data_IF_431161533950
#
_entry.id   IF_431161533950
#
_cell.length_a   1.000
_cell.length_b   1.000
_cell.length_c   1.000
_cell.angle_alpha   90.00
_cell.angle_beta   90.00
_cell.angle_gamma   90.00
#
_symmetry.space_group_name_H-M   'P 1'
#
loop_
_entity.id
_entity.type
_entity.pdbx_description
1 polymer ?
#
# COMPACT_ATOMS: atom_id res chain seq x y z
N UNK A 1 -54.51 10.12 -20.37
CA UNK A 1 -54.53 9.22 -19.20
C UNK A 1 -52.96 9.77 -19.05
N UNK A 2 -52.36 10.59 -18.62
CA UNK A 2 -50.77 10.90 -18.42
C UNK A 2 -50.23 10.26 -17.56
N UNK A 3 -49.83 9.11 -18.17
CA UNK A 3 -48.68 8.43 -17.10
C UNK A 3 -47.61 9.63 -16.16
N UNK A 4 -48.04 9.26 -15.10
CA UNK A 4 -47.46 9.56 -13.77
C UNK A 4 -46.41 9.44 -13.49
N UNK A 5 -45.33 8.55 -14.18
CA UNK A 5 -44.16 8.40 -14.13
C UNK A 5 -43.35 8.37 -12.29
N UNK A 6 -44.10 7.87 -11.20
CA UNK A 6 -43.71 8.21 -10.02
C UNK A 6 -42.32 8.11 -9.80
N UNK A 7 -41.82 9.27 -9.20
CA UNK A 7 -40.20 9.31 -9.33
C UNK A 7 -39.72 7.88 -8.06
N UNK A 8 -38.43 6.75 -8.87
CA UNK A 8 -38.13 6.26 -8.18
C UNK A 8 -37.73 6.68 -6.91
N UNK A 9 -37.57 5.99 -5.48
CA UNK A 9 -37.04 6.67 -4.43
C UNK A 9 -35.46 6.20 -4.54
N UNK A 10 -35.17 7.31 -4.09
CA UNK A 10 -32.94 7.40 -4.40
C UNK A 10 -32.61 6.10 -4.37
N UNK A 11 -33.40 5.53 -3.43
CA UNK A 11 -32.63 4.14 -2.65
C UNK A 11 -32.97 3.02 -3.81
N UNK A 12 -34.22 2.55 -4.31
CA UNK A 12 -33.85 1.63 -5.51
C UNK A 12 -32.96 2.13 -6.47
N UNK A 13 -32.46 3.28 -6.51
CA UNK A 13 -32.15 3.37 -7.48
C UNK A 13 -30.49 3.05 -7.28
N UNK A 14 -30.24 3.01 -6.01
CA UNK A 14 -28.91 3.08 -5.50
C UNK A 14 -28.63 1.36 -5.38
N UNK A 15 -29.70 0.80 -4.86
CA UNK A 15 -29.54 -0.85 -5.37
C UNK A 15 -29.21 -1.36 -6.79
N UNK A 16 -30.27 -0.95 -7.88
CA UNK A 16 -29.97 -1.06 -9.13
C UNK A 16 -28.64 -0.95 -9.71
N UNK A 17 -27.57 0.24 -8.99
CA UNK A 17 -26.57 0.33 -9.67
C UNK A 17 -25.54 -0.28 -8.80
N UNK A 18 -26.15 -0.69 -7.55
CA UNK A 18 -24.79 -1.36 -6.75
C UNK A 18 -24.60 -3.33 -7.38
N UNK A 19 -26.19 -3.57 -7.81
CA UNK A 19 -25.76 -5.13 -8.61
C UNK A 19 -25.44 -4.84 -9.70
N UNK A 20 -25.00 -3.69 -10.25
CA UNK A 20 -24.54 -3.54 -11.93
C UNK A 20 -23.21 -3.13 -11.22
N UNK A 21 -22.65 -2.70 -10.38
CA UNK A 21 -21.45 -2.91 -9.50
C UNK A 21 -20.89 -3.91 -9.20
N UNK A 22 -21.71 -5.01 -8.70
CA UNK A 22 -21.47 -6.52 -7.99
C UNK A 22 -21.32 -7.48 -9.72
N UNK A 23 -22.10 -7.19 -10.59
CA UNK A 23 -21.62 -7.51 -11.85
C UNK A 23 -20.70 -7.52 -12.24
N UNK A 24 -20.61 -6.48 -12.76
CA UNK A 24 -19.32 -5.93 -13.05
C UNK A 24 -18.14 -6.09 -12.73
N UNK A 25 -18.05 -6.65 -10.92
CA UNK A 25 -16.88 -7.07 -9.91
C UNK A 25 -16.74 -8.49 -10.05
N UNK A 26 -17.70 -9.24 -10.67
CA UNK A 26 -17.80 -10.75 -10.95
C UNK A 26 -16.89 -11.17 -12.37
N UNK A 27 -16.79 -9.78 -13.62
CA UNK A 27 -15.96 -9.82 -14.41
C UNK A 27 -14.50 -9.15 -14.85
N UNK A 28 -14.40 -8.32 -13.40
CA UNK A 28 -13.43 -7.20 -13.65
C UNK A 28 -11.82 -8.01 -13.83
N UNK A 29 -11.57 -8.91 -13.47
CA UNK A 29 -10.38 -9.50 -13.65
C UNK A 29 -10.50 -9.49 -15.22
N UNK A 30 -10.83 -9.63 -16.42
CA UNK A 30 -10.41 -9.04 -17.79
C UNK A 30 -11.49 -7.85 -18.39
N UNK A 31 -12.43 -7.53 -17.46
CA UNK A 31 -12.82 -6.29 -17.73
C UNK A 31 -13.10 -4.42 -16.62
N UNK A 32 -11.63 -4.18 -16.93
CA UNK A 32 -11.48 -3.19 -15.57
C UNK A 32 -12.22 -2.04 -16.02
N UNK A 33 -12.31 -1.74 -17.68
CA UNK A 33 -13.23 -0.58 -18.36
C UNK A 33 -14.77 -0.20 -17.71
N UNK A 34 -15.32 -1.73 -18.27
CA UNK A 34 -16.77 -1.78 -17.70
C UNK A 34 -17.11 -1.07 -16.36
N UNK A 35 -15.81 -1.52 -15.16
CA UNK A 35 -16.34 -1.73 -14.23
C UNK A 35 -15.90 0.13 -13.66
N UNK A 36 -15.11 0.64 -14.16
CA UNK A 36 -14.78 2.20 -14.04
C UNK A 36 -16.69 2.71 -14.63
N UNK A 37 -17.02 2.34 -15.61
CA UNK A 37 -17.54 3.26 -16.48
C UNK A 37 -18.91 2.78 -15.22
N UNK A 38 -19.28 1.85 -14.71
CA UNK A 38 -20.52 1.91 -13.97
C UNK A 38 -20.55 2.40 -12.69
N UNK A 39 -19.11 2.40 -11.92
CA UNK A 39 -18.28 3.15 -10.68
C UNK A 39 -18.94 4.73 -11.02
N UNK A 40 -18.34 5.16 -12.53
CA UNK A 40 -18.74 6.66 -12.55
C UNK A 40 -19.89 6.74 -12.88
N UNK A 41 -20.89 5.80 -13.00
CA UNK A 41 -22.46 6.23 -13.31
C UNK A 41 -23.13 6.07 -11.71
N UNK A 42 -22.64 5.54 -10.39
CA UNK A 42 -22.76 4.74 -9.35
C UNK A 42 -22.58 6.39 -8.84
N UNK A 43 -20.87 6.66 -8.74
CA UNK A 43 -20.77 8.20 -7.87
C UNK A 43 -21.79 9.62 -8.19
N UNK A 44 -22.18 9.73 -9.75
CA UNK A 44 -22.49 10.40 -10.18
C UNK A 44 -24.27 10.59 -10.41
N UNK A 45 -24.89 9.40 -9.77
CA UNK A 45 -26.34 9.05 -9.05
C UNK A 45 -26.44 9.68 -7.73
N UNK A 46 -25.35 9.37 -7.24
CA UNK A 46 -25.20 9.37 -5.43
C UNK A 46 -25.10 10.99 -5.47
N UNK A 47 -24.11 11.86 -5.96
CA UNK A 47 -23.82 13.15 -6.18
C UNK A 47 -24.86 13.84 -6.13
N UNK A 48 -25.73 13.27 -7.59
CA UNK A 48 -27.30 14.29 -7.46
C UNK A 48 -28.03 14.26 -6.88
N UNK A 49 -28.22 12.99 -5.52
CA UNK A 49 -29.22 13.49 -4.47
C UNK A 49 -28.27 13.30 -3.00
N UNK A 50 -27.21 13.46 -2.87
CA UNK A 50 -26.71 13.86 -1.76
C UNK A 50 -25.22 14.63 -1.61
N UNK A 51 -24.86 15.22 -1.10
CA UNK A 51 -23.78 16.54 -0.70
C UNK A 51 -22.36 15.17 -0.77
N UNK A 52 -21.51 15.81 -1.04
CA UNK A 52 -20.57 15.05 -0.91
C UNK A 52 -20.02 14.70 0.20
N UNK A 53 -20.16 15.13 0.94
CA UNK A 53 -19.89 14.76 2.91
C UNK A 53 -20.81 13.68 2.85
N UNK A 54 -21.93 13.18 2.72
CA UNK A 54 -22.44 11.76 2.39
C UNK A 54 -21.44 10.88 2.85
N UNK A 55 -21.69 10.01 3.36
CA UNK A 55 -21.18 8.56 3.65
C UNK A 55 -21.23 7.41 2.21
N UNK A 56 -22.45 8.09 1.93
CA UNK A 56 -22.64 6.71 0.77
C UNK A 56 -21.27 7.79 -0.77
N UNK A 57 -21.67 8.93 -0.69
CA UNK A 57 -20.70 9.52 -2.07
C UNK A 57 -19.19 9.39 -1.27
N UNK A 58 -18.71 9.19 -0.36
CA UNK A 58 -17.60 9.42 0.05
C UNK A 58 -17.14 7.47 0.11
N UNK A 59 -17.87 6.67 -0.09
CA UNK A 59 -18.04 5.02 0.08
C UNK A 59 -18.05 5.00 -1.98
N UNK A 60 -18.79 5.56 -2.81
CA UNK A 60 -18.52 5.46 -3.60
C UNK A 60 -17.14 5.96 -3.96
N UNK A 61 -16.86 7.19 -4.08
CA UNK A 61 -15.31 8.28 -4.30
C UNK A 61 -14.04 6.59 -3.78
N UNK A 62 -14.05 6.39 -2.45
CA UNK A 62 -13.03 5.16 -2.18
C UNK A 62 -13.63 4.14 -3.13
N UNK A 63 -14.74 3.40 -3.71
CA UNK A 63 -14.59 2.51 -4.05
C UNK A 63 -13.98 2.46 -5.52
N UNK A 64 -14.35 3.83 -6.62
CA UNK A 64 -14.08 4.47 -7.77
C UNK A 64 -12.33 4.99 -7.91
N UNK A 65 -11.84 5.52 -6.58
CA UNK A 65 -10.75 5.52 -6.72
C UNK A 65 -9.77 4.17 -6.32
N UNK A 66 -10.05 3.23 -5.49
CA UNK A 66 -9.07 2.08 -5.63
C UNK A 66 -8.89 1.17 -6.65
N UNK A 67 -10.42 1.10 -7.49
CA UNK A 67 -10.97 0.63 -8.96
C UNK A 67 -9.67 1.00 -9.53
N UNK A 68 -9.79 2.75 -9.84
CA UNK A 68 -8.65 3.08 -11.02
C UNK A 68 -7.05 2.84 -10.81
N UNK A 69 -7.08 2.88 -9.57
CA UNK A 69 -5.34 2.01 -9.14
C UNK A 69 -5.50 0.92 -9.50
N UNK A 70 -6.21 0.07 -9.15
CA UNK A 70 -6.22 -1.25 -9.28
C UNK A 70 -5.75 -1.84 -11.18
N UNK A 71 -7.16 -0.89 -11.92
CA UNK A 71 -6.89 -1.12 -13.02
C UNK A 71 -5.57 -0.97 -14.28
N UNK A 72 -5.00 0.29 -13.88
CA UNK A 72 -3.59 0.70 -14.02
C UNK A 72 -2.54 -0.28 -13.57
N UNK A 73 -2.74 -0.64 -12.25
CA UNK A 73 -1.58 -1.76 -11.79
C UNK A 73 -1.90 -3.40 -12.69
N UNK A 74 -2.99 -3.56 -13.03
CA UNK A 74 -3.07 -4.54 -13.47
C UNK A 74 -2.74 -4.71 -15.17
N UNK A 75 -2.98 -3.11 -15.91
CA UNK A 75 -2.44 -3.46 -17.27
C UNK A 75 -0.84 -3.10 -17.16
N UNK A 76 -0.26 -2.44 -16.19
CA UNK A 76 1.11 -2.76 -16.12
C UNK A 76 2.03 -4.01 -15.60
N UNK A 77 1.13 -5.29 -15.43
CA UNK A 77 1.34 -6.40 -15.42
C UNK A 77 0.93 -7.35 -16.41
N UNK A 78 0.05 -6.95 -17.08
CA UNK A 78 -0.05 -7.14 -18.68
C UNK A 78 -0.37 -6.35 -19.15
N UNK A 79 0.68 -5.94 -20.28
CA UNK A 79 0.27 -4.68 -21.08
C UNK A 79 -0.04 -5.10 -22.74
N UNK A 80 -1.53 -6.43 -22.40
CA UNK A 80 -1.94 -6.82 -23.03
C UNK A 80 -3.27 -6.06 -23.83
N UNK A 81 -3.70 -5.19 -23.04
CA UNK A 81 -5.56 -4.58 -22.69
C UNK A 81 -5.73 -3.44 -23.62
N UNK A 82 -6.73 -3.07 -24.13
CA UNK A 82 -7.23 -2.49 -24.90
C UNK A 82 -7.42 -0.92 -25.58
N UNK A 83 -6.95 -0.61 -26.34
CA UNK A 83 -8.23 0.83 -26.69
C UNK A 83 -9.24 1.07 -26.10
N UNK A 84 -9.06 2.07 -24.35
CA UNK A 84 -10.18 2.29 -23.93
C UNK A 84 -11.62 2.46 -24.83
N UNK A 85 -12.35 1.47 -24.63
CA UNK A 85 -13.41 1.35 -25.26
C UNK A 85 -13.94 2.73 -25.81
N UNK A 86 -15.13 3.06 -26.77
CA UNK A 86 -15.33 4.28 -27.42
C UNK A 86 -16.27 5.32 -26.31
N UNK A 87 -16.92 4.41 -25.15
CA UNK A 87 -17.85 4.68 -24.60
C UNK A 87 -17.26 4.82 -23.39
N UNK A 88 -15.56 4.41 -23.03
CA UNK A 88 -15.05 5.11 -21.79
C UNK A 88 -15.27 6.52 -21.68
N UNK A 89 -15.50 7.10 -20.15
CA UNK A 89 -14.68 8.10 -20.07
C UNK A 89 -13.37 8.41 -19.88
N UNK A 90 -12.47 7.67 -20.29
CA UNK A 90 -11.18 7.76 -20.00
C UNK A 90 -10.66 7.69 -21.24
N UNK A 91 -9.94 8.24 -21.88
CA UNK A 91 -8.85 7.75 -22.83
C UNK A 91 -7.64 7.06 -22.88
N UNK A 92 -6.87 7.10 -21.95
CA UNK A 92 -6.02 6.76 -21.67
C UNK A 92 -5.61 6.36 -20.00
N UNK A 93 -4.80 5.90 -19.72
CA UNK A 93 -4.62 5.16 -18.13
C UNK A 93 -4.00 6.20 -17.68
N UNK A 94 -3.26 7.69 -18.62
CA UNK A 94 -3.07 8.17 -17.90
C UNK A 94 -4.75 9.21 -17.28
N UNK A 95 -5.62 9.24 -17.60
CA UNK A 95 -6.99 9.99 -17.19
C UNK A 95 -7.04 8.92 -15.98
N UNK A 96 -6.95 8.14 -16.48
CA UNK A 96 -7.77 7.04 -14.79
C UNK A 96 -7.04 7.83 -13.66
N UNK A 97 -5.47 7.65 -13.84
CA UNK A 97 -5.17 8.22 -12.85
C UNK A 97 -4.58 9.39 -12.15
N UNK A 98 -5.16 10.40 -13.22
CA UNK A 98 -5.83 12.19 -12.95
C UNK A 98 -7.04 11.97 -11.98
N UNK A 99 -7.80 10.94 -12.45
CA UNK A 99 -9.22 10.66 -11.95
C UNK A 99 -8.95 9.88 -10.62
N UNK A 100 -8.01 9.14 -10.26
CA UNK A 100 -7.92 8.85 -8.82
C UNK A 100 -7.13 9.83 -7.91
N UNK A 101 -6.36 10.68 -8.42
CA UNK A 101 -5.70 12.29 -7.96
C UNK A 101 -6.65 12.64 -7.07
N UNK A 102 -7.69 13.34 -8.20
CA UNK A 102 -8.87 14.23 -7.92
C UNK A 102 -9.71 13.09 -6.89
N UNK A 103 -9.78 12.36 -6.90
CA UNK A 103 -10.71 11.49 -5.96
C UNK A 103 -10.05 11.32 -4.52
N UNK A 104 -8.92 11.38 -4.52
CA UNK A 104 -8.00 10.61 -3.39
C UNK A 104 -7.89 12.05 -2.82
N UNK A 105 -7.61 13.37 -3.51
CA UNK A 105 -7.40 14.33 -2.99
C UNK A 105 -9.00 15.07 -2.44
N UNK A 106 -10.38 14.90 -2.95
CA UNK A 106 -12.07 15.33 -2.27
C UNK A 106 -12.01 14.27 -1.08
N UNK A 107 -11.04 13.10 -1.11
CA UNK A 107 -11.83 12.10 0.08
C UNK A 107 -10.75 12.72 1.24
N UNK A 108 -9.47 13.32 1.22
CA UNK A 108 -8.95 13.44 2.53
C UNK A 108 -8.00 12.90 3.22
N UNK A 109 -7.89 11.87 2.60
CA UNK A 109 -7.27 11.16 3.49
C UNK A 109 -6.13 10.52 3.24
N UNK A 110 -5.10 10.60 3.56
CA UNK A 110 -3.85 10.03 3.39
C UNK A 110 -3.58 8.65 3.03
N UNK A 111 -4.36 7.99 3.20
CA UNK A 111 -4.02 6.35 2.71
C UNK A 111 -4.65 5.97 1.58
N UNK A 112 -5.71 6.87 0.78
CA UNK A 112 -6.02 6.99 -0.41
C UNK A 112 -4.62 7.40 -1.23
N UNK A 113 -4.40 9.04 -0.68
CA UNK A 113 -3.65 9.81 -1.35
C UNK A 113 -1.86 9.51 -1.16
N UNK A 114 -1.53 8.29 -0.69
CA UNK A 114 -0.43 7.79 -0.64
C UNK A 114 -0.72 6.34 -1.92
N UNK A 115 -1.18 5.63 -1.33
CA UNK A 115 -1.82 4.65 -2.70
C UNK A 115 -1.66 4.77 -4.23
N UNK A 116 -2.25 6.52 -4.40
CA UNK A 116 -2.86 7.19 -5.52
C UNK A 116 -1.45 7.21 -6.19
N UNK A 117 -0.55 8.04 -4.95
CA UNK A 117 0.54 8.54 -5.79
C UNK A 117 2.03 7.55 -5.80
N UNK A 118 1.60 6.78 -4.85
CA UNK A 118 2.10 5.19 -5.49
C UNK A 118 2.41 4.59 -6.89
N UNK A 119 0.58 4.33 -6.89
CA UNK A 119 0.00 4.01 -8.37
C UNK A 119 0.62 5.09 -9.38
N UNK A 120 0.45 5.84 -9.39
CA UNK A 120 1.45 7.07 -10.52
C UNK A 120 2.92 7.03 -10.49
N UNK A 121 3.65 6.46 -9.59
CA UNK A 121 5.07 6.44 -9.38
C UNK A 121 5.54 5.34 -10.42
N UNK A 122 4.62 4.46 -9.93
CA UNK A 122 4.64 3.05 -10.93
C UNK A 122 4.41 2.68 -12.52
N UNK A 123 3.67 3.97 -12.67
CA UNK A 123 2.89 3.87 -13.61
C UNK A 123 4.02 4.75 -14.47
N UNK A 124 4.57 5.57 -13.79
CA UNK A 124 5.48 6.83 -14.13
C UNK A 124 7.06 6.08 -15.03
N UNK A 125 7.34 5.02 -13.90
CA UNK A 125 8.41 3.84 -14.23
C UNK A 125 8.08 2.94 -15.00
N UNK A 126 7.32 2.55 -15.32
CA UNK A 126 6.68 1.78 -16.00
C UNK A 126 7.36 2.47 -17.83
N UNK A 127 6.81 3.44 -17.83
CA UNK A 127 6.66 4.82 -19.36
C UNK A 127 8.42 4.55 -18.88
N UNK A 128 9.47 4.86 -18.34
CA UNK A 128 10.70 5.24 -18.10
C UNK A 128 10.84 6.70 -17.78
N UNK A 129 9.87 7.19 -17.10
CA UNK A 129 10.11 8.37 -16.55
C UNK A 129 10.78 8.73 -15.11
N UNK A 130 11.49 7.84 -14.76
CA UNK A 130 12.12 7.70 -13.55
C UNK A 130 12.32 8.32 -12.80
N UNK A 131 12.29 9.87 -13.20
CA UNK A 131 12.79 11.14 -12.10
C UNK A 131 11.29 11.44 -11.69
N UNK A 132 10.47 11.36 -12.16
CA UNK A 132 8.86 11.87 -12.08
C UNK A 132 8.48 10.49 -11.22
N UNK A 133 8.59 9.07 -11.43
CA UNK A 133 8.19 7.99 -10.27
C UNK A 133 9.14 8.54 -8.86
N UNK A 134 9.98 8.51 -9.02
CA UNK A 134 11.01 9.11 -7.76
C UNK A 134 10.45 10.54 -6.90
N UNK A 135 9.74 11.60 -7.27
CA UNK A 135 9.02 12.37 -6.71
C UNK A 135 8.00 11.37 -6.47
N UNK A 136 7.25 11.04 -7.15
CA UNK A 136 5.75 10.83 -6.96
C UNK A 136 5.71 9.26 -5.59
N UNK A 137 7.06 8.57 -5.91
CA UNK A 137 7.45 7.93 -4.14
C UNK A 137 7.91 8.18 -3.64
N UNK A 138 8.35 9.56 -3.31
CA UNK A 138 8.49 10.32 -2.29
C UNK A 138 7.37 10.92 -1.81
N UNK A 139 6.47 11.36 -2.87
CA UNK A 139 5.29 12.04 -2.07
C UNK A 139 4.28 10.78 -1.60
N UNK A 140 4.12 9.92 -1.65
CA UNK A 140 3.69 8.29 -1.21
C UNK A 140 4.53 8.34 0.20
N UNK A 141 5.74 7.94 0.62
CA UNK A 141 6.20 7.72 1.88
C UNK A 141 5.76 9.01 2.15
N UNK A 142 5.85 9.93 2.17
CA UNK A 142 5.96 11.50 3.30
C UNK A 142 4.14 11.49 3.69
N UNK A 143 3.50 10.95 2.77
CA UNK A 143 2.20 10.59 3.53
C UNK A 143 1.42 8.46 4.35
N UNK A 144 2.74 8.04 4.05
CA UNK A 144 2.57 6.27 4.45
C UNK A 144 2.56 7.00 6.32
N UNK A 145 2.11 5.55 7.01
CA UNK A 145 2.73 5.28 8.12
C UNK A 145 3.78 4.51 8.10
N UNK A 146 4.28 4.34 9.45
CA UNK A 146 5.83 3.52 9.65
C UNK A 146 5.42 2.04 9.11
N UNK A 147 4.66 1.49 9.26
CA UNK A 147 4.58 0.24 9.24
C UNK A 147 3.85 0.26 7.48
N UNK A 148 3.76 0.77 6.99
CA UNK A 148 3.23 1.16 5.53
C UNK A 148 4.11 0.65 4.19
N UNK A 149 5.61 1.65 4.57
CA UNK A 149 6.57 2.38 3.92
C UNK A 149 7.14 1.19 3.27
N UNK A 150 6.71 0.25 3.78
CA UNK A 150 7.97 -0.75 3.18
C UNK A 150 7.98 -0.92 1.62
N UNK A 151 6.80 -1.24 1.09
CA UNK A 151 6.78 -1.59 -0.46
C UNK A 151 6.96 -0.40 -1.08
N UNK A 152 6.91 1.05 -0.31
CA UNK A 152 7.06 2.50 -1.35
C UNK A 152 8.63 2.80 -1.14
N UNK A 153 9.69 2.08 -0.30
CA UNK A 153 10.70 2.29 -0.07
C UNK A 153 11.22 1.35 -1.37
N UNK A 154 11.07 -0.13 -1.17
CA UNK A 154 11.09 -0.64 -2.17
C UNK A 154 11.03 -0.26 -3.86
N UNK A 155 10.11 0.13 -4.14
CA UNK A 155 9.98 1.41 -5.65
C UNK A 155 11.19 2.05 -5.37
N UNK A 156 11.53 3.24 -4.25
CA UNK A 156 12.25 3.95 -4.73
C UNK A 156 13.69 3.22 -5.03
N UNK A 157 13.90 2.43 -4.19
CA UNK A 157 15.36 1.70 -4.36
C UNK A 157 15.13 0.98 -5.50
N UNK A 158 14.44 0.25 -5.97
CA UNK A 158 14.39 -0.53 -7.32
C UNK A 158 14.46 0.96 -8.53
N UNK A 159 13.64 2.07 -8.57
CA UNK A 159 13.97 3.54 -9.12
C UNK A 159 15.49 4.34 -9.32
N UNK A 160 15.99 4.27 -8.37
CA UNK A 160 17.15 4.28 -7.67
C UNK A 160 18.73 3.64 -8.68
N UNK A 161 18.21 2.72 -8.03
CA UNK A 161 18.97 1.34 -8.82
C UNK A 161 19.09 1.89 -10.39
N UNK A 162 17.85 1.89 -10.97
CA UNK A 162 17.71 2.11 -12.39
C UNK A 162 18.49 3.47 -13.00
N UNK A 163 18.44 4.38 -12.17
CA UNK A 163 19.45 5.79 -12.29
C UNK A 163 20.91 5.62 -12.31
N UNK A 164 21.30 4.34 -11.48
CA UNK A 164 22.53 4.43 -11.32
C UNK A 164 23.12 4.68 -9.94
N UNK A 165 22.03 5.18 -8.96
CA UNK A 165 22.55 5.74 -7.67
C UNK A 165 22.16 4.30 -6.83
N UNK A 166 23.10 3.74 -6.59
CA UNK A 166 23.50 2.09 -6.25
C UNK A 166 23.41 2.43 -4.46
N UNK A 167 23.93 4.00 -4.27
CA UNK A 167 23.80 3.69 -2.58
C UNK A 167 22.89 3.92 -2.15
N UNK A 168 22.04 5.07 -2.93
CA UNK A 168 20.39 5.58 -2.30
C UNK A 168 19.97 4.38 -2.39
N UNK A 169 19.82 3.77 -4.08
CA UNK A 169 19.10 2.54 -3.90
C UNK A 169 19.48 1.14 -2.44
N UNK A 170 20.55 0.99 -2.40
CA UNK A 170 20.70 0.25 -0.99
C UNK A 170 20.42 0.63 0.57
N UNK A 171 19.95 2.28 0.25
CA UNK A 171 19.74 2.31 1.52
C UNK A 171 18.07 2.17 1.92
N UNK A 172 17.37 2.47 0.59
CA UNK A 172 15.79 2.56 0.60
C UNK A 172 15.74 0.36 0.61
N UNK A 173 16.46 0.37 0.46
CA UNK A 173 16.07 -1.28 0.27
C UNK A 173 16.89 -2.20 1.64
N UNK A 174 17.55 -1.74 2.42
CA UNK A 174 17.96 -2.18 4.19
C UNK A 174 16.99 -1.28 4.71
N UNK A 175 16.55 -0.18 4.73
CA UNK A 175 15.62 0.40 5.59
C UNK A 175 14.39 -0.35 5.55
N UNK A 176 13.77 -0.61 4.35
CA UNK A 176 12.39 -1.40 4.22
C UNK A 176 12.92 -2.77 4.77
N UNK A 177 14.06 -3.95 4.80
CA UNK A 177 14.10 -4.92 5.41
C UNK A 177 14.15 -4.68 6.58
N UNK A 178 14.83 -3.65 7.34
CA UNK A 178 14.85 -3.85 8.96
C UNK A 178 13.43 -3.50 9.08
N UNK A 179 12.51 -2.07 8.88
CA UNK A 179 11.21 -2.09 9.30
C UNK A 179 10.22 -3.08 9.02
N UNK A 180 10.58 -4.43 8.31
CA UNK A 180 9.92 -5.40 8.22
C UNK A 180 10.01 -6.56 8.72
N UNK A 181 11.61 -6.59 8.86
CA UNK A 181 12.55 -7.36 9.82
C UNK A 181 11.42 -7.35 11.59
N UNK A 182 11.67 -6.06 12.07
CA UNK A 182 10.70 -5.17 12.91
C UNK A 182 9.48 -5.76 13.03
N UNK A 183 8.63 -5.68 11.92
CA UNK A 183 6.99 -5.84 12.35
C UNK A 183 7.06 -7.38 11.98
N UNK A 184 7.29 -8.16 11.67
CA UNK A 184 7.46 -9.65 11.36
C UNK A 184 8.31 -10.41 12.60
N UNK A 185 9.06 -10.07 13.64
CA UNK A 185 9.12 -10.32 14.46
C UNK A 185 8.16 -9.92 15.59
N UNK A 186 7.35 -8.66 15.72
CA UNK A 186 6.89 -8.09 16.37
C UNK A 186 5.52 -9.10 16.50
N UNK A 187 5.05 -9.41 15.69
CA UNK A 187 3.92 -10.44 15.27
C UNK A 187 4.17 -11.87 15.88
N UNK A 188 5.23 -12.53 15.60
CA UNK A 188 5.45 -13.29 15.89
C UNK A 188 5.31 -13.86 17.75
N UNK A 189 5.95 -12.81 17.94
CA UNK A 189 6.37 -12.95 19.74
C UNK A 189 5.01 -12.45 19.91
N UNK A 190 3.96 -11.62 19.53
CA UNK A 190 2.41 -10.80 19.63
C UNK A 190 1.80 -12.91 19.55
N UNK A 191 1.70 -13.60 18.35
CA UNK A 191 1.22 -14.90 18.38
C UNK A 191 1.74 -15.82 19.58
N UNK A 192 3.18 -15.62 19.62
CA UNK A 192 3.35 -16.87 20.73
C UNK A 192 3.44 -16.68 22.10
N UNK A 193 2.57 -15.25 22.62
CA UNK A 193 1.89 -14.70 23.90
C UNK A 193 0.70 -15.46 23.99
N UNK A 194 -0.30 -14.88 22.76
CA UNK A 194 -1.36 -15.44 22.90
C UNK A 194 -1.03 -16.89 22.72
N UNK A 195 -0.65 -17.37 22.00
CA UNK A 195 -0.76 -19.32 22.28
C UNK A 195 -0.38 -19.59 23.43
N UNK A 196 0.56 -19.37 23.89
CA UNK A 196 1.03 -19.51 25.43
C UNK A 196 0.12 -18.78 26.72
N UNK A 197 -0.84 -17.79 26.01
CA UNK A 197 -2.00 -17.83 27.28
C UNK A 197 -2.86 -18.81 27.34
N UNK A 198 -3.07 -18.94 25.83
CA UNK A 198 -4.32 -20.18 26.05
C UNK A 198 -4.12 -21.39 26.56
N UNK A 199 -2.52 -21.94 25.79
CA UNK A 199 -2.32 -23.10 26.86
C UNK A 199 -2.13 -23.14 28.22
N UNK A 200 -1.93 -21.74 28.75
CA UNK A 200 -1.50 -21.53 30.14
C UNK A 200 -3.47 -21.42 30.78
N UNK A 201 -4.47 -21.63 30.08
CA UNK A 201 -5.40 -21.99 30.30
C UNK A 201 -5.91 -23.68 30.22
N UNK A 202 -5.58 -24.20 28.99
CA UNK A 202 -5.48 -25.57 29.06
C UNK A 202 -4.75 -26.76 29.62
N UNK A 203 -3.55 -26.13 30.20
CA UNK A 203 -2.56 -26.93 30.85
C UNK A 203 -1.81 -26.50 31.90
N UNK A 204 -1.55 -27.05 32.55
CA UNK A 204 -0.61 -26.78 33.98
C UNK A 204 0.69 -27.40 33.58
N UNK A 205 1.70 -26.14 33.47
CA UNK A 205 3.09 -26.53 33.52
C UNK A 205 3.96 -27.39 32.11
N UNK A 206 4.50 -26.97 31.41
CA UNK A 206 5.71 -27.01 31.07
C UNK A 206 6.49 -26.39 29.74
N UNK A 207 7.25 -25.73 30.25
CA UNK A 207 8.38 -24.82 28.94
C UNK A 207 9.01 -25.69 28.22
N UNK A 208 9.49 -24.99 26.98
CA UNK A 208 10.05 -25.50 25.78
C UNK A 208 11.07 -24.32 25.35
N UNK A 209 12.44 -24.45 24.86
CA UNK A 209 12.86 -23.06 25.11
C UNK A 209 13.04 -23.14 23.25
N UNK A 210 13.15 -21.66 23.02
CA UNK A 210 13.23 -20.86 21.84
C UNK A 210 14.53 -20.96 21.36
N UNK A 211 14.80 -21.74 20.59
CA UNK A 211 16.38 -21.31 19.95
C UNK A 211 16.75 -20.44 18.69
N UNK A 212 15.70 -19.19 18.27
CA UNK A 212 15.69 -19.05 16.87
C UNK A 212 16.11 -17.45 17.28
N UNK A 213 17.11 -17.34 18.02
CA UNK A 213 17.55 -15.79 18.34
C UNK A 213 19.12 -15.51 18.03
N UNK A 214 19.79 -15.81 17.05
CA UNK A 214 20.81 -14.85 16.74
C UNK A 214 21.22 -14.93 15.00
N UNK A 215 21.78 -14.07 14.62
CA UNK A 215 22.77 -13.65 13.67
C UNK A 215 23.10 -12.47 13.83
N UNK A 216 24.85 -12.47 13.81
CA UNK A 216 25.59 -11.70 14.52
C UNK A 216 25.37 -9.41 13.98
N UNK A 217 24.90 -8.73 14.65
CA UNK A 217 25.28 -7.08 14.51
C UNK A 217 26.83 -7.19 14.65
N UNK A 218 27.00 -7.18 14.11
CA UNK A 218 28.89 -6.54 13.76
C UNK A 218 28.83 -5.11 13.22
N UNK A 219 28.66 -4.17 14.18
CA UNK A 219 28.84 -2.80 13.49
C UNK A 219 30.55 -2.66 13.39
N UNK A 220 30.26 -1.32 12.58
CA UNK A 220 31.69 0.14 12.83
C UNK A 220 31.19 0.94 13.41
N UNK A 221 31.40 0.83 14.49
CA UNK A 221 31.23 1.83 15.33
C UNK A 221 31.71 3.47 14.68
N UNK A 222 31.61 4.67 14.59
CA UNK A 222 32.47 5.92 15.37
C UNK A 222 31.78 6.95 15.95
N UNK A 223 31.94 6.78 17.20
CA UNK A 223 31.76 7.86 18.25
C UNK A 223 30.73 9.44 18.15
N UNK A 224 29.54 9.48 19.09
CA UNK A 224 29.18 10.61 19.34
C UNK A 224 30.11 11.84 19.74
N UNK A 225 29.12 12.69 19.86
CA UNK A 225 29.83 13.61 20.93
C UNK A 225 28.28 14.47 21.23
N UNK A 226 28.31 14.66 23.09
CA UNK A 226 27.12 14.92 23.36
C UNK A 226 26.94 16.77 23.36
N UNK A 227 25.67 17.04 22.84
CA UNK A 227 25.41 18.25 23.82
C UNK A 227 24.17 19.34 23.57
N UNK A 228 23.43 19.64 24.39
CA UNK A 228 23.14 21.19 24.09
C UNK A 228 21.43 21.01 24.10
N UNK A 229 20.52 20.86 24.84
CA UNK A 229 19.14 22.09 24.89
C UNK A 229 19.06 22.56 24.41
N UNK A 230 17.66 22.96 23.82
CA UNK A 230 16.42 23.89 23.98
C UNK A 230 15.11 23.59 24.25
N UNK A 231 14.63 24.04 25.52
CA UNK A 231 13.38 23.91 25.35
C UNK A 231 12.41 24.86 24.14
N UNK A 232 11.24 24.32 24.18
CA UNK A 232 10.12 25.32 23.45
C UNK A 232 8.69 24.60 23.81
N UNK A 233 7.70 25.24 24.69
CA UNK A 233 6.81 25.22 25.19
C UNK A 233 5.72 25.48 23.89
N UNK A 234 4.73 25.34 23.68
CA UNK A 234 3.59 25.80 22.51
C UNK A 234 2.70 25.01 22.47
N UNK A 235 1.22 25.60 23.38
CA UNK A 235 0.23 25.06 23.39
C UNK A 235 -0.30 24.73 21.94
N UNK A 236 -1.39 23.37 21.86
CA UNK A 236 -2.60 23.72 21.04
C UNK A 236 -3.95 22.58 21.57
N UNK A 237 -4.46 23.01 22.38
CA UNK A 237 -6.06 22.80 22.84
C UNK A 237 -6.76 22.11 21.43
N UNK A 238 -7.99 21.07 21.88
CA UNK A 238 -9.03 20.66 21.37
C UNK A 238 -8.68 19.86 19.62
N UNK A 239 -9.18 18.73 19.56
CA UNK A 239 -10.18 18.07 19.89
C UNK A 239 -10.59 16.85 19.44
N UNK A 240 -11.15 15.96 20.71
CA UNK A 240 -11.22 14.66 20.82
C UNK A 240 -11.97 14.07 20.04
N UNK A 241 -11.92 12.82 18.87
CA UNK A 241 -12.55 11.75 18.52
C UNK A 241 -11.53 10.80 18.82
N UNK A 242 -11.34 10.08 19.47
CA UNK A 242 -10.77 9.02 19.95
C UNK A 242 -11.57 7.51 19.77
N UNK A 243 -11.13 7.18 18.09
CA UNK A 243 -11.44 6.05 17.87
C UNK A 243 -9.74 5.09 18.11
N UNK A 244 -10.04 4.31 19.41
CA UNK A 244 -8.72 3.80 19.88
C UNK A 244 -8.51 2.27 18.67
N UNK A 245 -8.15 1.97 17.84
CA UNK A 245 -7.36 1.36 17.25
C UNK A 245 -6.68 0.31 17.41
N UNK A 246 -6.97 0.20 18.98
CA UNK A 246 -5.76 -0.95 19.72
C UNK A 246 -4.99 -2.20 18.29
N UNK A 247 -3.87 -2.58 18.68
CA UNK A 247 -3.41 -3.38 17.51
C UNK A 247 -4.07 -4.45 17.04
N UNK A 248 -4.47 -4.31 15.53
CA UNK A 248 -5.65 -5.23 14.88
C UNK A 248 -4.59 -6.07 14.75
N UNK A 249 -5.00 -7.32 15.18
CA UNK A 249 -4.37 -8.97 14.87
C UNK A 249 -4.19 -9.22 13.67
N UNK A 250 -2.97 -8.95 12.84
CA UNK A 250 -2.17 -8.75 11.73
C UNK A 250 -3.01 -10.34 11.05
N UNK A 251 -3.71 -10.24 9.60
CA UNK A 251 -4.33 -11.18 8.90
C UNK A 251 -2.94 -11.78 8.82
N UNK A 252 -3.06 -13.36 8.22
CA UNK A 252 -2.02 -14.17 8.04
C UNK A 252 -1.75 -13.96 6.43
N UNK A 253 -2.88 -13.39 5.71
CA UNK A 253 -2.78 -12.29 4.43
C UNK A 253 -1.47 -11.87 4.74
N UNK A 254 -1.95 -10.37 5.68
CA UNK A 254 -0.85 -9.46 5.89
C UNK A 254 0.71 -9.70 6.52
N UNK A 255 0.72 -11.11 6.89
CA UNK A 255 2.30 -11.66 7.79
C UNK A 255 2.89 -12.41 6.52
N UNK A 256 2.23 -13.06 5.29
CA UNK A 256 2.73 -13.47 4.41
C UNK A 256 3.02 -12.46 2.94
N UNK A 257 2.13 -11.53 3.08
CA UNK A 257 2.46 -10.20 2.22
C UNK A 257 3.84 -9.39 2.52
N UNK A 258 4.14 -9.26 3.99
CA UNK A 258 5.25 -8.56 5.05
C UNK A 258 6.54 -9.99 4.92
N UNK A 259 6.43 -10.79 4.19
CA UNK A 259 7.32 -12.09 4.15
C UNK A 259 7.70 -11.83 2.81
N UNK A 260 7.08 -11.63 1.76
CA UNK A 260 6.98 -11.59 0.46
C UNK A 260 7.86 -10.24 0.05
N UNK A 261 7.81 -8.83 0.94
CA UNK A 261 8.53 -8.09 0.76
C UNK A 261 9.76 -8.17 1.25
N UNK A 262 10.06 -8.70 2.36
CA UNK A 262 11.57 -8.99 3.00
C UNK A 262 12.17 -9.71 2.35
N UNK A 263 11.57 -10.66 1.17
CA UNK A 263 12.52 -11.10 0.27
C UNK A 263 12.77 -10.73 -0.66
N UNK A 264 11.77 -9.86 -1.03
CA UNK A 264 11.94 -8.58 -2.17
C UNK A 264 13.05 -7.59 -1.80
N UNK A 265 13.30 -7.28 -0.66
CA UNK A 265 13.81 -6.39 0.09
C UNK A 265 15.62 -6.40 0.03
N UNK A 266 15.58 -8.23 0.66
CA UNK A 266 16.78 -8.97 0.25
C UNK A 266 17.31 -9.26 -1.02
N UNK A 267 16.60 -9.24 -2.78
CA UNK A 267 17.34 -9.26 -3.34
C UNK A 267 17.36 -7.90 -4.22
N UNK A 268 17.16 -6.90 -3.42
CA UNK A 268 17.18 -5.52 -3.96
C UNK A 268 18.64 -5.57 -3.47
N UNK A 269 19.12 -5.65 -2.20
CA UNK A 269 20.54 -5.42 -1.55
C UNK A 269 21.49 -6.44 -1.92
N UNK A 270 20.80 -7.67 -2.52
CA UNK A 270 21.69 -8.51 -3.12
C UNK A 270 22.26 -7.79 -4.63
N UNK A 271 21.44 -7.30 -5.55
CA UNK A 271 21.86 -6.61 -7.07
C UNK A 271 22.48 -5.55 -6.83
N UNK A 272 22.29 -4.74 -5.41
CA UNK A 272 23.14 -3.90 -5.30
C UNK A 272 24.94 -4.27 -4.66
N UNK A 273 24.66 -4.97 -4.14
CA UNK A 273 26.27 -5.91 -3.75
C UNK A 273 26.43 -6.18 -5.33
N UNK A 274 25.81 -6.94 -6.20
CA UNK A 274 26.77 -6.89 -7.44
C UNK A 274 27.39 -6.18 -7.70
N UNK A 275 26.23 -4.81 -8.02
CA UNK A 275 26.90 -3.96 -9.12
C UNK A 275 28.31 -3.11 -7.83
N UNK A 276 28.11 -3.71 -6.34
CA UNK A 276 29.62 -2.83 -6.51
C UNK A 276 30.73 -3.98 -6.09
N UNK A 277 30.40 -5.11 -6.44
CA UNK A 277 31.41 -6.22 -6.42
C UNK A 277 31.93 -6.84 -5.36
N UNK A 278 30.22 -6.69 -4.34
CA UNK A 278 30.91 -7.57 -3.26
C UNK A 278 30.19 -8.89 -3.13
N UNK A 279 30.48 -10.08 -3.84
CA UNK A 279 29.54 -11.31 -4.43
C UNK A 279 29.23 -11.96 -3.39
N UNK A 280 30.06 -11.78 -1.98
CA UNK A 280 29.81 -12.46 -0.96
C UNK A 280 28.82 -11.90 0.31
N UNK A 281 28.69 -10.65 -0.15
CA UNK A 281 27.28 -9.88 0.38
C UNK A 281 26.17 -10.33 0.04
N UNK A 282 26.08 -10.33 -1.42
CA UNK A 282 24.92 -10.70 -2.33
C UNK A 282 24.75 -11.85 -2.40
N UNK A 283 25.49 -12.51 -2.09
CA UNK A 283 25.01 -14.37 -2.10
C UNK A 283 24.67 -14.28 -0.54
N UNK A 284 25.11 -13.70 0.76
CA UNK A 284 24.69 -14.08 1.82
C UNK A 284 22.98 -13.06 1.69
N UNK A 285 22.72 -12.01 0.93
CA UNK A 285 20.99 -11.68 1.08
C UNK A 285 20.11 -12.44 0.39
N UNK A 286 21.01 -13.24 -0.78
CA UNK A 286 19.52 -14.16 -1.24
C UNK A 286 19.62 -15.39 -0.65
N UNK A 287 20.53 -15.58 0.12
CA UNK A 287 20.72 -16.71 1.20
C UNK A 287 19.55 -16.58 2.33
N UNK A 288 19.36 -14.92 2.74
CA UNK A 288 18.64 -14.76 3.78
C UNK A 288 16.60 -14.71 2.97
N UNK A 289 16.85 -14.39 1.90
CA UNK A 289 15.62 -14.32 1.22
C UNK A 289 15.06 -15.45 1.09
N UNK A 290 16.00 -16.81 1.15
CA UNK A 290 15.49 -18.10 0.46
C UNK A 290 15.37 -19.17 1.77
N UNK A 291 16.15 -18.43 2.90
CA UNK A 291 15.54 -18.83 4.94
C UNK A 291 14.14 -18.79 4.62
N UNK A 292 13.60 -17.90 4.22
CA UNK A 292 12.45 -17.23 4.57
C UNK A 292 11.27 -17.79 3.74
N UNK A 293 11.27 -18.55 3.27
CA UNK A 293 10.35 -19.64 2.80
C UNK A 293 10.67 -21.03 2.47
N UNK A 294 11.45 -21.30 3.28
CA UNK A 294 11.73 -22.65 3.43
C UNK A 294 11.03 -23.33 4.67
#
# INVERSE_FOLDING_TARGET
>A
MSEEVQPHSPLKAFEDIDDEVAAAKRAYPVDHFRLLVVLEKSLRMRRAALPDSHPEVMAAMRDLCLECNTAVQAWMRAPQAPIAPPDSPYRSFADVLERAEDLSEALGTLRERSLTYNTVGLYCRACGKLRTALKYFEKALALEYPDQEARTRLNLSATQSRLGKHLEAMLYASEAAIKLYETITRDLHAKQAYENKDNRVKTGARSIPSSIIELPVHGSSVAGNDDASATAEGQAEGSSTSFEDGPRASSSSDFRERVVLLCTAYQHMAVEYEYTGNASAAINCYEQGLRLIA
#
